data_IF_778069542104
#
_entry.id   IF_778069542104
#
_cell.length_a   1.000
_cell.length_b   1.000
_cell.length_c   1.000
_cell.angle_alpha   90.00
_cell.angle_beta   90.00
_cell.angle_gamma   90.00
#
_symmetry.space_group_name_H-M   'P 1'
#
loop_
_entity.id
_entity.type
_entity.pdbx_description
1 polymer ?
#
# COMPACT_ATOMS: atom_id res chain seq x y z
N UNK A 1 -21.02 44.96 13.08
CA UNK A 1 -20.46 44.74 13.55
C UNK A 1 -20.53 44.82 15.09
N UNK A 2 -20.11 43.77 15.95
CA UNK A 2 -19.61 44.33 17.73
C UNK A 2 -18.63 44.69 17.79
N UNK A 3 -18.64 45.73 18.61
CA UNK A 3 -17.47 46.27 19.61
C UNK A 3 -16.87 45.75 20.61
N UNK A 4 -17.55 44.92 21.14
CA UNK A 4 -16.99 44.03 22.32
C UNK A 4 -18.84 43.65 23.53
N UNK A 5 -18.46 43.54 24.46
CA UNK A 5 -19.34 42.74 25.86
C UNK A 5 -18.98 43.65 26.78
N UNK A 6 -20.08 44.45 27.18
CA UNK A 6 -19.93 44.94 28.69
C UNK A 6 -20.01 43.98 29.84
N UNK A 7 -19.10 44.05 30.71
CA UNK A 7 -18.16 45.29 31.62
C UNK A 7 -16.69 44.95 30.66
N UNK A 8 -16.49 44.13 30.28
CA UNK A 8 -15.42 44.06 29.40
C UNK A 8 -14.79 44.99 28.23
N UNK A 9 -15.84 45.95 28.07
CA UNK A 9 -15.68 47.31 27.35
C UNK A 9 -16.54 47.69 27.85
N UNK A 10 -15.67 49.22 28.22
CA UNK A 10 -16.66 50.71 28.92
C UNK A 10 -17.41 51.39 27.77
N UNK A 11 -18.34 52.20 28.43
CA UNK A 11 -18.78 53.28 26.74
C UNK A 11 -17.90 54.08 26.25
N UNK A 12 -16.84 54.39 27.11
CA UNK A 12 -16.51 55.73 26.76
C UNK A 12 -15.01 54.47 25.48
N UNK A 13 -14.47 53.70 26.28
CA UNK A 13 -13.77 52.30 25.07
C UNK A 13 -14.38 52.17 23.80
N UNK A 14 -15.91 51.94 23.72
CA UNK A 14 -16.66 51.65 22.49
C UNK A 14 -17.12 52.73 21.47
N UNK A 15 -16.90 53.94 22.28
CA UNK A 15 -16.65 55.17 21.60
C UNK A 15 -15.58 55.20 20.86
N UNK A 16 -14.52 55.41 21.45
CA UNK A 16 -13.09 55.38 20.67
C UNK A 16 -13.10 54.35 20.15
N UNK A 17 -13.44 53.26 19.85
CA UNK A 17 -13.19 52.03 19.07
C UNK A 17 -14.19 52.68 17.78
N UNK A 18 -15.53 52.98 17.91
CA UNK A 18 -16.37 53.58 17.14
C UNK A 18 -15.66 54.78 15.98
N UNK A 19 -14.64 55.14 16.42
CA UNK A 19 -14.36 56.60 16.21
C UNK A 19 -13.07 56.18 15.21
N UNK A 20 -12.22 54.92 15.70
CA UNK A 20 -11.43 54.50 14.91
C UNK A 20 -12.13 54.05 13.89
N UNK A 21 -13.23 52.94 13.76
CA UNK A 21 -13.32 52.33 12.61
C UNK A 21 -14.07 52.85 11.88
N UNK A 22 -14.50 54.10 11.92
CA UNK A 22 -15.10 55.39 11.37
C UNK A 22 -14.27 55.91 10.24
N UNK A 23 -12.38 55.82 11.05
CA UNK A 23 -11.41 56.54 10.38
C UNK A 23 -10.91 55.80 9.59
N UNK A 24 -10.37 54.34 9.99
CA UNK A 24 -10.23 53.43 8.59
C UNK A 24 -11.64 53.10 7.69
N UNK A 25 -13.20 53.19 7.79
CA UNK A 25 -13.57 53.64 6.66
C UNK A 25 -13.23 54.55 5.60
N UNK A 26 -13.16 55.53 6.34
CA UNK A 26 -12.62 57.20 5.43
C UNK A 26 -11.87 57.20 4.98
N UNK A 27 -10.35 56.45 5.15
CA UNK A 27 -8.98 56.26 4.57
C UNK A 27 -9.60 54.76 3.82
N UNK A 28 -10.81 54.37 3.41
CA UNK A 28 -10.95 53.19 2.43
C UNK A 28 -10.49 51.97 2.68
N UNK A 29 -10.15 52.09 4.17
CA UNK A 29 -10.49 50.42 4.86
C UNK A 29 -11.14 49.86 5.45
N UNK A 30 -11.63 48.61 4.91
CA UNK A 30 -13.11 47.95 5.45
C UNK A 30 -12.82 47.16 6.56
N UNK A 31 -12.95 47.55 8.19
CA UNK A 31 -12.65 47.57 9.37
C UNK A 31 -12.80 45.58 9.32
N UNK A 32 -13.80 44.72 8.81
CA UNK A 32 -14.26 43.21 8.71
C UNK A 32 -13.22 42.92 7.75
N UNK A 33 -12.87 43.52 6.89
CA UNK A 33 -12.01 42.80 5.98
C UNK A 33 -10.37 42.48 6.93
N UNK A 34 -9.73 43.73 7.56
CA UNK A 34 -9.06 43.85 8.53
C UNK A 34 -8.91 43.29 9.53
N UNK A 35 -10.17 42.83 10.14
CA UNK A 35 -9.84 41.67 11.07
C UNK A 35 -10.19 39.95 10.69
N UNK A 36 -10.61 40.28 9.54
CA UNK A 36 -10.59 39.03 9.48
C UNK A 36 -9.14 38.35 8.85
N UNK A 37 -8.31 39.45 8.18
CA UNK A 37 -6.80 39.24 8.01
C UNK A 37 -6.67 38.66 9.57
N UNK A 38 -6.35 39.64 10.50
CA UNK A 38 -5.81 39.34 11.75
C UNK A 38 -6.01 38.32 12.48
N UNK A 39 -7.49 37.82 12.11
CA UNK A 39 -7.75 36.42 12.63
C UNK A 39 -6.94 35.19 11.70
N UNK A 40 -7.09 35.55 10.06
CA UNK A 40 -6.23 34.17 9.49
C UNK A 40 -4.85 34.42 9.62
N UNK A 41 -3.51 35.85 10.25
CA UNK A 41 -2.77 35.33 10.14
C UNK A 41 -2.20 34.57 12.47
N UNK A 42 -3.32 34.88 13.05
CA UNK A 42 -2.94 34.13 14.32
C UNK A 42 -3.39 33.16 13.81
N UNK A 43 -4.76 32.51 12.82
CA UNK A 43 -4.42 31.12 12.55
C UNK A 43 -3.64 30.79 12.04
N UNK A 44 -2.63 31.53 11.23
CA UNK A 44 -1.85 30.92 10.61
C UNK A 44 -0.22 30.49 11.58
N UNK A 45 -0.32 31.54 12.28
CA UNK A 45 0.65 31.17 13.52
C UNK A 45 0.49 30.07 14.12
N UNK A 46 -0.24 29.43 14.47
CA UNK A 46 -1.00 28.59 15.57
C UNK A 46 -0.33 26.93 14.38
N UNK A 47 0.13 27.08 13.39
CA UNK A 47 0.58 25.90 12.60
C UNK A 47 1.58 25.16 12.46
N UNK A 48 2.28 25.55 13.58
CA UNK A 48 3.70 24.75 13.87
C UNK A 48 4.41 24.06 12.92
N UNK A 49 5.43 23.29 13.05
CA UNK A 49 6.44 22.79 12.03
C UNK A 49 5.82 21.94 10.77
N UNK A 50 6.39 21.95 9.88
CA UNK A 50 5.67 20.42 9.09
C UNK A 50 6.31 19.16 9.49
N UNK A 51 6.86 18.93 10.53
CA UNK A 51 7.02 17.78 11.52
C UNK A 51 5.69 17.37 12.07
N UNK A 52 5.07 18.35 12.98
CA UNK A 52 4.29 18.77 13.90
C UNK A 52 2.94 18.72 12.91
N UNK A 53 2.99 19.32 12.33
CA UNK A 53 1.43 19.34 11.51
C UNK A 53 1.25 17.73 10.52
N UNK A 54 2.48 17.25 10.09
CA UNK A 54 2.47 15.85 9.38
C UNK A 54 2.18 14.47 10.30
N UNK A 55 2.53 14.93 11.65
CA UNK A 55 2.53 13.80 12.69
C UNK A 55 1.13 14.12 13.48
N UNK A 56 0.24 15.40 13.23
CA UNK A 56 -1.01 15.56 13.16
C UNK A 56 -2.25 14.51 11.94
N UNK A 57 -1.77 14.54 10.81
CA UNK A 57 -2.01 14.30 9.70
C UNK A 57 -2.30 12.59 9.69
N UNK A 58 -1.10 12.22 10.22
CA UNK A 58 -0.80 10.86 10.29
C UNK A 58 -1.86 10.41 11.35
N UNK A 59 -1.94 11.46 12.16
CA UNK A 59 -2.58 10.49 13.66
C UNK A 59 -4.34 10.86 13.62
N UNK A 60 -4.49 11.84 12.43
CA UNK A 60 -5.93 11.77 12.58
C UNK A 60 -6.36 10.42 10.94
N UNK A 61 -5.65 10.42 10.27
CA UNK A 61 -6.15 9.80 8.74
C UNK A 61 -5.54 8.46 9.33
N UNK A 62 -4.85 7.87 10.28
CA UNK A 62 -4.29 6.73 11.03
C UNK A 62 -5.51 5.69 10.80
N UNK A 63 -6.50 5.82 11.60
CA UNK A 63 -7.76 5.10 11.86
C UNK A 63 -8.76 4.61 10.65
N UNK A 64 -8.39 5.52 9.61
CA UNK A 64 -9.24 5.11 8.00
C UNK A 64 -8.14 4.35 7.14
N UNK A 65 -7.03 3.51 7.57
CA UNK A 65 -6.18 3.12 6.78
C UNK A 65 -6.20 1.52 7.14
N UNK A 66 -6.52 0.85 6.33
CA UNK A 66 -6.58 -0.21 6.35
C UNK A 66 -5.15 -1.20 6.36
N UNK A 67 -3.87 -0.82 6.05
CA UNK A 67 -2.57 -0.92 6.87
C UNK A 67 -2.45 -0.66 7.96
N UNK A 68 -2.34 -1.61 9.17
CA UNK A 68 -1.55 -0.95 10.28
C UNK A 68 -0.52 -0.14 10.53
N UNK A 69 0.75 -0.61 9.16
CA UNK A 69 2.06 -0.33 9.21
C UNK A 69 1.95 0.89 8.41
N UNK A 70 1.11 1.38 8.09
CA UNK A 70 1.11 2.69 6.74
C UNK A 70 0.87 4.09 7.71
N UNK A 71 0.54 3.64 9.11
CA UNK A 71 1.47 5.34 9.78
C UNK A 71 2.82 5.28 9.85
N UNK A 72 3.89 3.77 10.37
CA UNK A 72 4.79 3.90 10.82
C UNK A 72 5.50 3.94 8.99
N UNK A 73 4.66 3.55 8.04
CA UNK A 73 5.75 4.01 6.54
C UNK A 73 5.66 5.18 6.42
N UNK A 74 4.67 6.39 6.71
CA UNK A 74 4.54 7.20 6.43
C UNK A 74 5.88 7.74 7.30
N UNK A 75 5.48 8.32 7.92
CA UNK A 75 6.36 8.35 9.29
C UNK A 75 8.31 8.23 8.89
N UNK A 76 8.40 7.01 9.09
CA UNK A 76 9.68 6.65 8.71
C UNK A 76 10.04 6.97 7.04
N UNK A 77 9.24 7.39 6.42
CA UNK A 77 9.58 7.78 5.23
C UNK A 77 10.08 9.56 5.06
N UNK A 78 9.03 10.05 5.51
CA UNK A 78 9.36 11.78 5.81
C UNK A 78 10.36 11.51 6.92
N UNK A 79 10.65 10.97 7.76
CA UNK A 79 11.70 11.18 8.36
C UNK A 79 13.26 10.77 8.01
N UNK A 80 13.37 10.10 6.82
CA UNK A 80 14.36 9.79 6.43
C UNK A 80 14.82 10.69 5.26
N UNK A 81 13.84 10.95 4.71
CA UNK A 81 14.31 12.46 3.35
C UNK A 81 13.15 13.29 3.42
N UNK A 82 12.37 14.19 4.30
CA UNK A 82 11.80 15.51 4.42
C UNK A 82 11.96 15.67 5.27
N UNK A 83 11.87 15.09 6.97
CA UNK A 83 12.43 16.31 7.92
C UNK A 83 13.56 16.85 8.16
N UNK A 84 14.93 16.40 7.59
CA UNK A 84 15.90 16.42 7.67
C UNK A 84 16.20 17.91 7.16
N UNK A 85 15.49 18.11 5.74
CA UNK A 85 15.52 19.08 4.73
C UNK A 85 14.80 20.22 5.30
N UNK A 86 13.20 20.08 6.02
CA UNK A 86 12.64 21.23 6.12
C UNK A 86 11.00 20.86 7.02
N UNK A 87 11.77 19.57 7.87
CA UNK A 87 11.16 19.20 8.79
C UNK A 87 10.38 20.31 9.79
N UNK A 88 11.72 20.73 10.45
CA UNK A 88 11.47 22.18 11.66
C UNK A 88 11.08 23.56 10.99
N UNK A 89 11.05 23.93 9.59
CA UNK A 89 10.50 25.05 8.93
C UNK A 89 9.03 25.18 9.03
N UNK A 90 8.63 26.07 9.54
CA UNK A 90 6.92 26.59 10.22
C UNK A 90 6.22 26.34 8.62
N UNK A 91 4.91 25.65 8.52
CA UNK A 91 4.18 25.40 7.53
C UNK A 91 3.89 25.95 6.59
N UNK A 92 3.53 27.57 7.21
CA UNK A 92 3.28 28.50 6.45
C UNK A 92 4.48 29.19 5.26
N UNK A 93 5.55 28.83 6.04
CA UNK A 93 6.81 29.23 5.01
C UNK A 93 7.41 28.31 4.17
N UNK A 94 6.46 26.42 3.87
CA UNK A 94 6.89 25.44 2.98
C UNK A 94 6.78 26.45 1.75
N UNK A 95 7.88 26.52 1.22
CA UNK A 95 7.72 26.90 -0.78
C UNK A 95 8.07 25.77 -1.68
N UNK A 96 8.49 25.97 -2.56
CA UNK A 96 8.68 25.07 -3.97
C UNK A 96 10.10 24.57 -3.37
N UNK A 97 11.15 25.01 -3.49
CA UNK A 97 12.84 25.05 -3.63
C UNK A 97 12.81 23.75 -2.33
N UNK A 98 11.84 23.96 -1.01
CA UNK A 98 11.97 23.16 0.09
C UNK A 98 11.53 21.55 -0.59
N UNK A 99 10.16 21.59 -1.04
CA UNK A 99 9.94 20.60 -1.90
C UNK A 99 10.98 19.37 -2.65
N UNK A 100 11.28 20.62 -3.49
CA UNK A 100 12.56 20.37 -4.88
C UNK A 100 13.51 19.34 -4.22
N UNK A 101 14.07 20.42 -3.28
CA UNK A 101 15.63 19.86 -2.34
C UNK A 101 15.14 18.49 -1.07
N UNK A 102 13.72 18.32 -0.84
CA UNK A 102 13.93 16.89 -0.83
C UNK A 102 13.38 15.53 -1.28
N UNK A 103 13.12 15.88 -3.17
CA UNK A 103 12.67 15.14 -4.05
C UNK A 103 13.93 15.09 -4.69
N UNK A 104 14.25 15.83 -5.37
CA UNK A 104 15.92 15.93 -6.52
C UNK A 104 16.78 14.55 -5.83
N UNK A 105 17.65 14.81 -4.84
CA UNK A 105 18.45 13.68 -4.36
C UNK A 105 17.88 12.20 -4.73
N UNK A 106 16.66 11.83 -4.75
CA UNK A 106 15.63 10.52 -4.92
C UNK A 106 15.17 10.31 -6.04
N UNK A 107 14.49 11.95 -6.95
CA UNK A 107 14.09 11.19 -7.98
C UNK A 107 14.24 10.80 -9.33
N UNK A 108 15.73 10.32 -9.83
CA UNK A 108 15.95 9.31 -10.51
C UNK A 108 16.40 8.25 -10.15
N UNK A 109 16.96 8.01 -8.85
CA UNK A 109 16.96 6.59 -8.17
C UNK A 109 16.41 6.31 -7.72
N UNK A 110 15.40 6.33 -7.03
CA UNK A 110 14.25 6.11 -6.49
C UNK A 110 12.69 6.61 -6.72
N UNK A 111 12.73 6.71 -7.81
CA UNK A 111 11.69 7.53 -8.54
C UNK A 111 9.88 7.37 -7.99
N UNK A 112 9.88 5.88 -7.40
CA UNK A 112 8.65 5.71 -7.03
C UNK A 112 8.26 5.75 -5.43
N UNK A 113 9.91 6.29 -4.79
CA UNK A 113 9.82 6.43 -3.40
C UNK A 113 9.39 7.91 -3.19
N UNK A 114 10.47 8.62 -4.03
CA UNK A 114 10.24 10.05 -4.40
C UNK A 114 8.78 10.55 -4.75
N UNK A 115 8.03 9.58 -5.76
CA UNK A 115 6.42 10.16 -6.36
C UNK A 115 5.70 10.16 -5.44
N UNK A 116 5.81 8.47 -4.24
CA UNK A 116 4.86 8.96 -2.67
C UNK A 116 5.25 9.50 -1.73
N UNK A 117 6.40 10.26 -1.52
CA UNK A 117 6.80 11.50 -0.79
C UNK A 117 6.32 12.45 -1.36
N UNK A 118 6.13 12.74 -2.34
CA UNK A 118 5.37 14.53 -3.25
C UNK A 118 4.03 14.16 -2.64
N UNK A 119 3.53 13.05 -3.42
CA UNK A 119 2.16 13.13 -2.51
C UNK A 119 1.85 12.77 -1.17
N UNK A 120 2.77 12.38 -0.31
CA UNK A 120 2.61 12.71 1.13
C UNK A 120 2.61 13.81 0.96
N UNK A 121 3.98 14.88 1.09
CA UNK A 121 3.94 16.20 0.99
C UNK A 121 2.39 17.05 0.66
N UNK A 122 2.00 16.63 -0.47
CA UNK A 122 0.61 18.00 -1.21
C UNK A 122 -0.17 17.04 0.00
N UNK A 123 -0.30 16.11 0.90
CA UNK A 123 -1.86 15.98 1.58
C UNK A 123 -1.51 16.68 2.94
N UNK A 124 -0.13 16.85 3.03
CA UNK A 124 0.00 17.24 4.47
C UNK A 124 -0.03 18.94 4.16
N UNK A 125 0.43 19.30 3.19
CA UNK A 125 0.02 20.98 2.81
C UNK A 125 -1.27 21.13 2.24
N UNK A 126 -2.25 20.24 1.93
CA UNK A 126 -3.65 20.32 1.69
C UNK A 126 -4.28 20.62 2.73
N UNK A 127 -3.70 19.34 3.91
CA UNK A 127 -4.30 19.29 4.97
C UNK A 127 -4.14 20.97 6.09
N UNK A 128 -2.98 21.17 5.73
CA UNK A 128 -2.56 22.69 6.74
C UNK A 128 -3.48 23.82 6.13
N UNK A 129 -3.46 23.94 4.84
CA UNK A 129 -4.19 24.69 4.39
C UNK A 129 -5.94 24.91 4.30
N UNK A 130 -6.46 23.62 4.60
CA UNK A 130 -7.84 23.60 5.15
C UNK A 130 -7.98 24.24 6.55
N UNK A 131 -7.03 23.94 7.49
CA UNK A 131 -7.02 23.99 8.98
C UNK A 131 -6.73 25.05 8.89
N UNK A 132 -6.42 26.28 8.11
CA UNK A 132 -6.17 27.60 8.13
C UNK A 132 -4.23 27.82 8.08
N UNK A 133 -3.76 27.18 8.21
CA UNK A 133 -2.56 27.43 8.61
C UNK A 133 -1.36 27.86 7.90
N UNK A 134 -1.96 27.30 6.60
CA UNK A 134 -1.13 28.39 5.58
C UNK A 134 -2.14 28.73 4.25
N UNK A 135 -1.58 29.44 3.36
CA UNK A 135 -2.27 30.55 2.05
C UNK A 135 -1.45 30.06 1.12
N UNK A 136 -2.06 30.52 -0.16
CA UNK A 136 -1.56 29.90 -1.17
C UNK A 136 -1.96 28.64 -1.94
N UNK A 137 -0.70 28.37 -3.16
CA UNK A 137 -0.76 27.18 -3.58
C UNK A 137 -0.43 26.02 -2.80
N UNK A 138 -0.71 24.95 -3.45
CA UNK A 138 0.53 23.64 -2.54
C UNK A 138 2.05 23.62 -3.46
N UNK A 139 2.84 23.79 -3.01
CA UNK A 139 3.97 24.05 -3.68
C UNK A 139 4.40 22.04 -3.70
N UNK A 140 3.82 20.91 -3.12
CA UNK A 140 4.09 20.01 -3.77
C UNK A 140 3.05 19.56 -4.75
N UNK A 141 2.09 20.15 -5.31
CA UNK A 141 0.92 19.90 -6.73
C UNK A 141 2.26 19.52 -7.72
N UNK A 142 1.32 18.67 -8.11
CA UNK A 142 1.90 18.05 -9.56
C UNK A 142 1.76 18.81 -10.59
N UNK A 143 0.02 18.74 -10.92
CA UNK A 143 -0.56 18.95 -12.24
C UNK A 143 -0.22 20.71 -12.31
N UNK A 144 0.28 21.19 -13.25
CA UNK A 144 0.29 22.43 -13.30
C UNK A 144 1.25 23.41 -12.25
N UNK A 145 2.18 22.65 -11.62
CA UNK A 145 3.39 23.00 -10.79
C UNK A 145 4.81 22.52 -11.10
N UNK A 146 4.65 21.15 -9.93
CA UNK A 146 6.26 20.60 -10.38
C UNK A 146 6.22 19.47 -11.88
N UNK A 147 5.39 19.72 -12.36
CA UNK A 147 5.53 18.70 -13.83
C UNK A 147 6.31 20.09 -14.79
N UNK A 148 6.53 20.65 -14.70
CA UNK A 148 7.09 21.99 -15.10
C UNK A 148 8.51 21.60 -14.80
N UNK A 149 9.38 21.47 -13.51
CA UNK A 149 10.13 21.02 -13.03
C UNK A 149 11.26 19.77 -13.03
N UNK A 150 10.60 19.39 -12.63
CA UNK A 150 10.67 18.16 -12.71
C UNK A 150 10.27 17.00 -13.74
N UNK A 151 10.90 15.69 -14.47
CA UNK A 151 10.31 14.61 -15.22
C UNK A 151 9.45 13.81 -15.08
N UNK A 152 8.78 13.52 -15.84
CA UNK A 152 7.50 12.75 -15.25
C UNK A 152 8.14 11.65 -14.77
N UNK A 153 7.71 11.12 -13.74
CA UNK A 153 8.26 10.17 -12.91
C UNK A 153 8.15 8.27 -14.63
N UNK A 154 7.23 8.73 -14.77
CA UNK A 154 7.26 7.36 -16.00
C UNK A 154 7.70 7.55 -16.97
N UNK A 155 8.29 8.28 -17.27
CA UNK A 155 9.79 8.93 -17.93
C UNK A 155 11.04 8.64 -17.60
N UNK A 156 11.04 8.96 -16.25
CA UNK A 156 12.55 8.55 -15.47
C UNK A 156 12.60 7.28 -15.69
N UNK A 157 11.84 6.31 -15.07
CA UNK A 157 11.57 5.04 -14.39
C UNK A 157 10.38 3.90 -15.11
N UNK A 158 11.13 3.28 -15.88
CA UNK A 158 10.01 1.97 -16.78
C UNK A 158 9.81 1.97 -15.74
N UNK A 159 8.34 1.52 -15.62
CA UNK A 159 7.87 -0.01 -14.47
C UNK A 159 8.70 -1.17 -15.06
N UNK A 160 9.54 -1.76 -14.26
CA UNK A 160 9.89 -2.62 -13.71
C UNK A 160 8.94 -4.09 -12.75
N UNK A 161 8.89 -4.91 -13.75
CA UNK A 161 8.07 -5.83 -13.17
C UNK A 161 8.80 -6.94 -12.33
N UNK A 162 8.57 -7.49 -11.39
CA UNK A 162 8.90 -8.29 -10.22
C UNK A 162 9.52 -9.23 -11.73
N UNK A 163 10.95 -9.41 -11.40
CA UNK A 163 11.50 -10.29 -12.46
C UNK A 163 10.87 -11.87 -11.81
N UNK A 164 10.07 -12.69 -12.92
CA UNK A 164 9.54 -13.99 -12.69
C UNK A 164 10.27 -15.20 -13.14
N UNK A 165 10.62 -16.54 -12.69
CA UNK A 165 11.22 -17.68 -13.23
C UNK A 165 10.10 -17.83 -14.24
N UNK A 166 11.01 -18.06 -15.60
CA UNK A 166 10.34 -18.30 -16.76
C UNK A 166 9.31 -19.73 -16.53
N UNK A 167 8.35 -19.74 -16.86
CA UNK A 167 7.40 -20.75 -16.73
C UNK A 167 7.40 -22.25 -16.96
N UNK A 168 8.91 -22.19 -18.09
CA UNK A 168 9.44 -23.17 -18.59
C UNK A 168 10.25 -23.74 -17.49
N UNK A 169 10.68 -23.08 -16.43
CA UNK A 169 11.82 -23.52 -15.65
C UNK A 169 11.13 -23.77 -14.11
N UNK A 170 10.06 -23.65 -14.00
CA UNK A 170 9.13 -23.58 -12.61
C UNK A 170 9.23 -25.27 -12.61
N UNK A 171 9.20 -25.95 -12.78
CA UNK A 171 9.34 -27.57 -12.66
C UNK A 171 10.71 -27.93 -11.94
N UNK A 172 11.80 -27.40 -12.58
CA UNK A 172 13.29 -27.54 -11.73
C UNK A 172 13.02 -27.05 -10.34
N UNK A 173 12.93 -25.76 -10.46
CA UNK A 173 12.74 -25.25 -9.06
C UNK A 173 11.97 -25.29 -8.51
N UNK A 174 10.96 -25.93 -8.61
CA UNK A 174 9.95 -26.70 -7.29
C UNK A 174 10.20 -27.92 -7.11
N UNK A 175 11.67 -28.79 -7.96
CA UNK A 175 12.06 -29.74 -7.15
C UNK A 175 13.18 -29.88 -6.50
N UNK A 176 14.15 -28.40 -7.19
CA UNK A 176 14.67 -28.02 -5.77
C UNK A 176 14.21 -27.66 -4.32
N UNK A 177 13.14 -26.82 -4.28
CA UNK A 177 12.42 -26.28 -3.12
C UNK A 177 12.15 -28.15 -2.77
N UNK A 178 11.67 -29.23 -3.05
CA UNK A 178 11.45 -30.29 -2.54
C UNK A 178 12.44 -30.84 -1.91
N UNK A 179 13.66 -31.03 -2.54
CA UNK A 179 14.68 -31.23 -1.65
C UNK A 179 15.37 -30.58 -0.30
N UNK A 180 14.80 -29.15 -0.44
CA UNK A 180 15.29 -28.48 0.43
C UNK A 180 15.03 -28.74 1.89
N UNK A 181 13.71 -29.52 2.27
CA UNK A 181 12.86 -30.14 3.73
C UNK A 181 12.38 -28.66 4.79
N UNK A 182 12.96 -27.86 4.41
CA UNK A 182 13.07 -26.85 5.18
C UNK A 182 11.60 -26.32 4.99
N UNK A 183 11.07 -25.64 6.31
CA UNK A 183 9.98 -24.74 6.45
C UNK A 183 9.48 -23.85 5.43
N UNK A 184 10.36 -22.71 4.83
CA UNK A 184 10.63 -21.59 3.86
C UNK A 184 10.28 -22.00 2.58
N UNK A 185 10.94 -23.22 2.18
CA UNK A 185 10.88 -24.25 0.87
C UNK A 185 9.69 -24.88 0.52
N UNK A 186 8.76 -25.14 1.58
CA UNK A 186 7.55 -25.97 1.82
C UNK A 186 6.27 -24.70 1.57
N UNK A 187 6.28 -23.35 2.28
CA UNK A 187 5.89 -22.20 2.01
C UNK A 187 6.42 -21.59 0.79
N UNK A 188 7.50 -21.47 0.42
CA UNK A 188 7.37 -20.93 -1.69
C UNK A 188 6.40 -22.41 -2.05
N UNK A 189 6.84 -23.50 -1.68
CA UNK A 189 6.20 -24.19 -2.62
C UNK A 189 4.63 -24.37 -2.54
N UNK A 190 3.98 -24.28 -1.73
CA UNK A 190 2.78 -23.95 -1.20
C UNK A 190 2.39 -22.43 -2.08
N UNK A 191 3.03 -21.28 -1.88
CA UNK A 191 2.93 -20.06 -2.80
C UNK A 191 2.34 -20.07 -4.26
N UNK A 192 3.85 -20.91 -4.86
CA UNK A 192 3.82 -21.46 -6.45
C UNK A 192 2.51 -21.88 -6.27
N UNK A 193 2.14 -23.17 -5.91
CA UNK A 193 0.61 -24.26 -6.12
C UNK A 193 -0.41 -23.57 -5.73
N UNK A 194 -0.57 -22.57 -5.25
CA UNK A 194 -2.05 -22.02 -4.69
C UNK A 194 -1.65 -20.83 -5.58
N UNK A 195 -1.16 -20.26 -5.99
CA UNK A 195 -0.91 -18.93 -6.75
C UNK A 195 -0.85 -17.74 -5.54
N UNK A 196 -0.59 -17.80 -4.24
CA UNK A 196 -1.17 -16.96 -3.42
C UNK A 196 -0.14 -15.48 -3.28
N UNK A 197 -0.38 -14.51 -2.68
CA UNK A 197 0.57 -13.29 -2.17
C UNK A 197 1.30 -13.99 -1.16
N UNK A 198 2.63 -13.99 -1.38
CA UNK A 198 3.47 -14.23 0.04
C UNK A 198 3.14 -13.54 1.45
N UNK A 199 2.48 -12.33 1.42
CA UNK A 199 1.50 -12.10 2.82
C UNK A 199 0.59 -12.66 3.36
N UNK A 200 -0.84 -13.47 1.89
CA UNK A 200 -1.40 -14.29 2.81
C UNK A 200 -0.93 -15.54 2.81
N UNK A 201 0.11 -16.05 2.27
CA UNK A 201 0.54 -17.51 2.32
C UNK A 201 1.44 -17.70 4.07
N UNK A 202 2.11 -16.09 4.59
CA UNK A 202 2.91 -16.51 5.30
C UNK A 202 1.64 -16.36 6.53
N UNK A 203 0.35 -15.98 6.40
CA UNK A 203 -0.18 -15.28 7.26
C UNK A 203 -1.47 -16.30 7.57
N UNK A 204 -1.01 -17.52 6.74
CA UNK A 204 -2.30 -18.74 6.81
C UNK A 204 -2.38 -19.18 8.33
N UNK A 205 -3.57 -19.17 8.46
CA UNK A 205 -4.09 -19.86 9.83
C UNK A 205 -4.92 -21.55 9.46
N UNK A 206 -4.21 -22.53 10.55
CA UNK A 206 -4.53 -23.57 10.10
C UNK A 206 -6.58 -23.78 10.15
N UNK A 207 -6.65 -22.60 10.58
CA UNK A 207 -8.34 -22.29 11.16
C UNK A 207 -9.35 -22.17 9.55
N UNK A 208 -8.25 -21.54 8.94
CA UNK A 208 -8.89 -20.71 7.08
C UNK A 208 -8.30 -22.24 6.29
N UNK A 209 -8.28 -23.59 7.07
CA UNK A 209 -7.78 -24.52 5.62
C UNK A 209 -9.00 -25.68 6.30
N UNK A 210 -9.74 -26.02 5.10
CA UNK A 210 -10.42 -27.28 5.17
C UNK A 210 -9.81 -28.59 4.39
N UNK A 211 -8.97 -29.66 5.05
CA UNK A 211 -8.70 -30.41 4.22
C UNK A 211 -9.58 -31.26 3.58
N UNK A 212 -10.99 -31.52 3.92
CA UNK A 212 -11.86 -32.71 3.64
C UNK A 212 -12.37 -32.07 2.12
N UNK A 213 -12.20 -30.66 2.25
CA UNK A 213 -12.95 -30.03 1.04
C UNK A 213 -11.84 -29.49 0.07
N UNK A 214 -10.55 -29.47 0.03
CA UNK A 214 -9.12 -29.33 -0.15
C UNK A 214 -9.55 -27.76 -0.67
N UNK A 215 -9.76 -26.71 0.00
CA UNK A 215 -10.47 -25.30 0.58
C UNK A 215 -9.51 -24.88 1.61
N UNK A 216 -8.84 -23.69 1.20
CA UNK A 216 -8.10 -22.60 1.79
C UNK A 216 -9.09 -21.56 1.73
N UNK A 217 -9.76 -21.31 2.52
CA UNK A 217 -10.82 -19.76 2.72
C UNK A 217 -9.79 -18.48 3.31
N UNK A 218 -9.81 -17.07 2.38
CA UNK A 218 -8.54 -16.35 3.25
C UNK A 218 -9.58 -15.48 3.48
N UNK A 219 -10.06 -15.16 4.76
CA UNK A 219 -10.98 -13.80 4.86
C UNK A 219 -10.78 -12.04 4.62
N UNK A 220 -11.94 -11.55 4.25
CA UNK A 220 -11.80 -10.28 3.71
C UNK A 220 -11.15 -9.86 4.22
N UNK A 221 -10.69 -9.64 5.62
CA UNK A 221 -9.43 -8.50 6.17
C UNK A 221 -8.66 -8.64 5.64
N UNK A 222 -7.87 -9.77 5.49
CA UNK A 222 -7.00 -10.73 4.73
C UNK A 222 -6.23 -9.97 3.30
N UNK A 223 -7.65 -9.48 2.64
CA UNK A 223 -7.35 -9.83 1.41
C UNK A 223 -7.63 -8.05 0.80
N UNK A 224 -6.47 -8.21 -0.10
CA UNK A 224 -6.65 -6.56 -0.50
C UNK A 224 -7.78 -5.68 -1.08
N UNK A 225 -8.36 -6.87 -1.76
CA UNK A 225 -9.75 -6.63 -2.37
C UNK A 225 -10.83 -6.28 -1.17
N UNK A 226 -10.86 -6.40 0.28
CA UNK A 226 -12.12 -6.76 0.90
C UNK A 226 -12.77 -7.66 0.69
N UNK A 227 -13.00 -8.80 0.23
CA UNK A 227 -13.76 -9.29 -0.25
C UNK A 227 -13.18 -11.08 -0.03
N UNK A 228 -13.97 -11.92 0.61
CA UNK A 228 -13.38 -13.79 0.80
C UNK A 228 -12.73 -14.15 -0.45
N UNK A 229 -11.59 -14.89 -0.43
CA UNK A 229 -11.29 -15.44 -1.26
C UNK A 229 -11.03 -17.27 -1.19
N UNK A 230 -11.60 -18.06 -2.07
CA UNK A 230 -11.42 -19.31 -1.71
C UNK A 230 -10.30 -19.75 -2.30
N UNK A 231 -9.63 -20.64 -2.23
CA UNK A 231 -8.59 -21.20 -2.62
C UNK A 231 -8.17 -22.40 -3.08
N UNK A 232 -8.40 -23.40 -4.12
CA UNK A 232 -8.78 -24.72 -4.12
C UNK A 232 -7.63 -25.06 -3.94
N UNK A 233 -7.03 -26.20 -3.40
CA UNK A 233 -6.05 -26.36 -3.07
C UNK A 233 -5.84 -28.36 -3.57
N UNK A 234 -5.10 -28.24 -4.30
CA UNK A 234 -3.73 -29.24 -5.28
C UNK A 234 -3.94 -30.26 -4.80
N UNK A 235 -3.67 -31.61 -5.50
CA UNK A 235 -2.93 -33.02 -3.70
C UNK A 235 -1.83 -32.36 -3.44
N UNK A 236 -0.84 -31.71 -4.12
CA UNK A 236 0.68 -31.66 -4.38
C UNK A 236 0.42 -30.57 -2.69
N UNK A 237 -0.46 -29.44 -2.89
CA UNK A 237 -0.35 -28.52 -1.89
C UNK A 237 -1.32 -28.97 -0.38
N UNK A 238 -1.68 -29.71 -0.64
CA UNK A 238 -2.55 -30.78 0.35
C UNK A 238 -1.34 -31.78 1.15
N UNK A 239 -0.59 -32.10 0.14
CA UNK A 239 0.73 -33.27 0.74
C UNK A 239 1.44 -32.28 1.67
N UNK A 240 1.87 -30.96 1.42
CA UNK A 240 2.78 -29.73 1.99
C UNK A 240 1.80 -29.78 3.39
N UNK A 241 0.78 -29.34 3.58
CA UNK A 241 -0.14 -29.59 5.03
C UNK A 241 -0.12 -30.41 5.43
N UNK A 242 -0.35 -31.36 5.05
CA UNK A 242 -0.40 -33.25 6.29
C UNK A 242 1.19 -33.06 6.17
N UNK A 243 2.62 -32.76 5.44
CA UNK A 243 3.43 -33.29 6.38
C UNK A 243 4.10 -31.96 6.95
N UNK A 244 2.95 -31.41 7.44
CA UNK A 244 3.34 -30.37 8.67
C UNK A 244 2.74 -30.48 10.15
N UNK A 245 2.83 -30.00 11.20
CA UNK A 245 2.71 -30.21 12.12
C UNK A 245 1.73 -29.53 13.01
N UNK A 246 0.31 -29.92 12.76
CA UNK A 246 -0.89 -28.88 13.06
C UNK A 246 -1.30 -29.10 14.39
N UNK A 247 -1.44 -28.00 15.27
CA UNK A 247 -1.31 -27.81 16.48
C UNK A 247 -2.70 -28.81 16.59
N UNK A 248 -2.47 -29.38 17.75
CA UNK A 248 -4.10 -29.95 18.58
C UNK A 248 -5.27 -29.13 18.80
N UNK A 249 -5.41 -27.88 19.33
CA UNK A 249 -6.29 -26.72 19.17
C UNK A 249 -6.88 -26.31 17.76
N UNK A 250 -5.93 -26.52 16.78
CA UNK A 250 -6.71 -26.13 15.20
C UNK A 250 -6.46 -24.62 15.19
N UNK A 251 -5.62 -24.10 15.86
CA UNK A 251 -5.32 -22.45 15.75
C UNK A 251 -3.47 -22.36 15.61
N UNK A 252 -3.01 -21.05 15.19
CA UNK A 252 -1.67 -21.07 14.64
C UNK A 252 -1.30 -20.80 13.56
N UNK A 253 -0.43 -20.42 12.71
CA UNK A 253 0.03 -20.46 12.03
C UNK A 253 0.65 -21.50 11.02
N UNK A 254 0.00 -21.88 9.82
CA UNK A 254 0.49 -22.86 8.83
C UNK A 254 1.61 -22.73 9.07
N UNK A 255 2.71 -21.64 8.73
CA UNK A 255 4.20 -21.80 8.40
C UNK A 255 4.40 -20.90 9.42
N UNK A 256 4.63 -21.24 10.76
CA UNK A 256 5.02 -20.59 11.66
C UNK A 256 6.47 -19.73 11.57
N UNK A 257 6.80 -18.64 11.86
CA UNK A 257 8.33 -18.30 11.95
C UNK A 257 9.29 -18.98 13.65
N UNK A 258 10.26 -18.22 13.68
CA UNK A 258 11.01 -18.90 14.87
C UNK A 258 10.50 -19.05 16.14
N UNK A 259 9.63 -17.95 16.22
CA UNK A 259 8.61 -17.29 17.15
C UNK A 259 7.24 -18.07 16.80
N UNK A 260 6.50 -19.27 17.43
CA UNK A 260 5.24 -19.72 17.11
C UNK A 260 4.20 -18.97 16.69
N UNK A 261 4.30 -17.44 17.71
CA UNK A 261 2.82 -16.51 17.70
C UNK A 261 3.20 -15.73 16.36
N UNK A 262 4.31 -15.55 15.39
CA UNK A 262 4.59 -15.11 14.59
C UNK A 262 4.79 -15.90 13.03
N UNK A 263 4.33 -14.95 11.74
CA UNK A 263 4.53 -16.15 10.76
C UNK A 263 6.26 -15.81 10.18
N UNK A 264 6.29 -16.92 9.30
CA UNK A 264 7.66 -16.97 9.19
C UNK A 264 8.07 -15.48 8.05
N UNK A 265 9.36 -14.85 8.02
CA UNK A 265 9.29 -13.37 7.23
C UNK A 265 9.44 -13.62 5.97
N UNK A 266 9.30 -12.64 5.01
CA UNK A 266 9.83 -12.06 3.60
C UNK A 266 10.90 -12.43 3.41
N UNK A 267 11.91 -12.10 3.67
CA UNK A 267 13.00 -12.90 4.00
C UNK A 267 13.48 -14.30 3.75
N UNK A 268 12.85 -15.10 4.51
CA UNK A 268 13.12 -16.27 4.83
C UNK A 268 12.47 -16.97 3.59
N UNK A 269 11.37 -16.82 2.93
CA UNK A 269 10.78 -16.72 1.58
C UNK A 269 11.28 -16.97 0.72
N UNK A 270 12.01 -15.72 0.18
CA UNK A 270 13.21 -14.96 -0.64
C UNK A 270 14.08 -15.78 -0.99
N UNK A 271 14.75 -15.89 0.32
CA UNK A 271 15.91 -17.33 0.61
C UNK A 271 15.98 -18.21 0.02
N UNK A 272 14.74 -18.73 0.56
CA UNK A 272 14.75 -20.52 0.08
C UNK A 272 14.35 -20.63 -1.28
N UNK A 273 13.32 -19.35 -2.10
CA UNK A 273 13.13 -18.93 -3.87
C UNK A 273 14.81 -18.92 -4.31
N UNK A 274 15.28 -18.28 -3.30
CA UNK A 274 17.09 -17.50 -4.53
C UNK A 274 17.82 -18.79 -4.61
N UNK A 275 17.97 -19.40 -3.53
CA UNK A 275 18.68 -20.67 -3.30
C UNK A 275 18.29 -21.76 -4.19
N UNK A 276 17.05 -21.99 -4.70
CA UNK A 276 16.26 -23.23 -5.32
C UNK A 276 16.06 -22.47 -6.86
N UNK A 277 16.66 -21.28 -7.10
CA UNK A 277 16.28 -20.37 -8.05
C UNK A 277 17.50 -20.30 -9.02
N UNK A 278 18.96 -20.27 -7.94
CA UNK A 278 20.17 -20.14 -8.23
C UNK A 278 20.31 -18.32 -8.94
N UNK A 279 19.48 -18.07 -8.65
CA UNK A 279 19.42 -16.34 -8.67
C UNK A 279 19.01 -15.83 -7.43
N UNK A 280 19.50 -14.26 -7.28
CA UNK A 280 18.78 -13.20 -6.58
C UNK A 280 17.48 -12.34 -7.29
N UNK A 281 17.61 -13.01 -8.54
CA UNK A 281 16.87 -11.92 -9.22
C UNK A 281 15.34 -11.72 -9.49
N UNK A 282 14.99 -13.45 -8.74
CA UNK A 282 13.57 -13.57 -8.85
C UNK A 282 13.17 -13.02 -7.60
N UNK A 283 11.97 -13.39 -7.68
CA UNK A 283 11.01 -12.76 -6.46
C UNK A 283 9.44 -13.80 -5.69
N UNK A 284 9.02 -13.80 -4.85
CA UNK A 284 8.25 -15.04 -4.19
C UNK A 284 6.73 -14.11 -5.01
N UNK A 285 6.38 -12.75 -5.04
CA UNK A 285 6.00 -12.73 -6.29
C UNK A 285 5.69 -12.16 -7.55
N UNK A 286 7.06 -12.79 -8.07
CA UNK A 286 7.14 -13.12 -9.20
C UNK A 286 6.40 -14.70 -9.51
N UNK A 287 6.70 -15.40 -8.80
CA UNK A 287 5.93 -16.93 -9.23
C UNK A 287 4.19 -16.67 -9.58
N UNK A 288 4.07 -15.60 -8.99
CA UNK A 288 2.06 -15.30 -9.64
C UNK A 288 2.16 -15.19 -11.12
N UNK A 289 3.44 -14.27 -11.52
CA UNK A 289 3.88 -13.73 -13.16
C UNK A 289 4.07 -15.59 -13.62
N UNK A 290 4.43 -15.82 -13.01
CA UNK A 290 5.32 -17.24 -13.35
C UNK A 290 3.71 -18.49 -13.85
N UNK A 291 2.85 -18.06 -13.07
CA UNK A 291 1.45 -19.18 -12.87
C UNK A 291 0.53 -17.98 -14.13
N UNK A 292 0.83 -16.97 -14.12
CA UNK A 292 -0.07 -16.20 -15.51
C UNK A 292 0.53 -16.57 -16.92
N UNK A 293 1.93 -16.58 -17.06
CA UNK A 293 2.48 -16.64 -18.42
C UNK A 293 2.31 -18.09 -18.38
N UNK A 294 1.97 -19.18 -17.84
CA UNK A 294 1.92 -20.55 -17.89
C UNK A 294 0.62 -20.79 -18.27
N UNK A 295 -0.14 -19.98 -17.54
CA UNK A 295 -2.43 -20.22 -17.86
C UNK A 295 -2.21 -19.41 -19.47
N UNK A 296 -1.42 -18.12 -19.66
CA UNK A 296 -1.94 -17.62 -21.37
C UNK A 296 -1.35 -18.05 -21.95
N UNK A 297 -0.12 -19.28 -22.37
CA UNK A 297 0.57 -19.62 -23.50
C UNK A 297 0.51 -21.24 -23.18
N UNK A 298 -0.10 -21.39 -22.41
CA UNK A 298 0.01 -22.98 -22.31
C UNK A 298 -1.40 -23.46 -22.05
N UNK A 299 -2.29 -23.32 -21.80
CA UNK A 299 -3.48 -23.69 -21.71
C UNK A 299 -4.78 -22.85 -22.46
N UNK A 300 -5.95 -23.10 -22.40
CA UNK A 300 -7.60 -22.34 -23.06
C UNK A 300 -8.20 -21.92 -22.28
N UNK A 301 -7.87 -21.98 -20.93
CA UNK A 301 -8.83 -21.38 -19.95
C UNK A 301 -9.33 -19.83 -19.92
N UNK A 302 -9.76 -19.39 -19.77
CA UNK A 302 -10.80 -17.88 -20.22
C UNK A 302 -9.52 -17.06 -18.94
N UNK A 303 -9.33 -15.87 -19.68
CA UNK A 303 -8.83 -15.09 -18.29
C UNK A 303 -9.21 -14.83 -17.43
N UNK A 304 -10.75 -14.90 -17.20
CA UNK A 304 -11.40 -14.20 -15.95
C UNK A 304 -11.35 -15.32 -15.21
N UNK A 305 -11.03 -16.70 -15.59
CA UNK A 305 -10.58 -17.74 -14.49
C UNK A 305 -9.11 -17.73 -13.88
N UNK A 306 -8.22 -17.46 -14.71
CA UNK A 306 -6.73 -16.87 -14.51
C UNK A 306 -6.81 -16.03 -13.75
N UNK A 307 -7.20 -14.69 -13.76
CA UNK A 307 -7.39 -13.29 -12.73
C UNK A 307 -8.32 -13.84 -11.79
N UNK A 308 -9.71 -14.57 -11.84
CA UNK A 308 -9.51 -15.01 -10.10
C UNK A 308 -8.96 -15.96 -9.29
N UNK A 309 -8.27 -16.60 -9.77
CA UNK A 309 -7.57 -17.45 -9.30
C UNK A 309 -6.21 -16.84 -8.58
N UNK A 310 -5.86 -15.41 -9.03
CA UNK A 310 -4.88 -14.30 -8.80
C UNK A 310 -5.76 -13.66 -7.80
N UNK A 311 -6.98 -13.82 -7.15
CA UNK A 311 -7.75 -12.91 -6.72
C UNK A 311 -7.48 -11.16 -7.43
N UNK A 312 -7.13 -10.83 -8.75
CA UNK A 312 -7.30 -9.86 -8.39
C UNK A 312 -8.92 -9.50 -9.42
N UNK A 313 -9.02 -8.28 -9.54
CA UNK A 313 -10.32 -7.63 -10.13
C UNK A 313 -10.72 -8.03 -11.10
N UNK A 314 -11.94 -8.81 -11.81
CA UNK A 314 -12.19 -9.04 -13.13
C UNK A 314 -13.20 -8.20 -13.94
N UNK A 315 -12.73 -7.76 -14.94
CA UNK A 315 -13.67 -6.95 -15.65
C UNK A 315 -14.26 -5.49 -15.39
N UNK A 316 -14.67 -4.43 -15.66
CA UNK A 316 -15.22 -3.48 -15.20
C UNK A 316 -16.42 -3.02 -14.22
N UNK A 317 -16.62 -2.26 -12.90
CA UNK A 317 -17.80 -2.15 -12.36
C UNK A 317 -19.10 -2.86 -12.51
N UNK A 318 -18.78 -2.65 -13.68
CA UNK A 318 -20.87 -2.69 -14.11
C UNK A 318 -20.24 -4.77 -14.29
N UNK A 319 -19.92 -5.29 -14.54
CA UNK A 319 -19.62 -6.82 -14.86
C UNK A 319 -19.41 -7.41 -13.79
N UNK A 320 -18.71 -6.63 -12.40
CA UNK A 320 -18.18 -7.23 -11.48
C UNK A 320 -19.39 -7.28 -10.50
N UNK A 321 -20.65 -5.98 -10.89
CA UNK A 321 -21.75 -5.97 -9.95
C UNK A 321 -22.67 -7.47 -10.31
N UNK A 322 -22.54 -7.97 -11.46
CA UNK A 322 -23.58 -8.99 -12.13
C UNK A 322 -23.14 -10.66 -11.78
N UNK A 323 -22.00 -10.08 -11.41
CA UNK A 323 -20.84 -11.65 -11.27
C UNK A 323 -21.02 -11.73 -9.69
N UNK A 324 -22.52 -13.11 -9.46
CA UNK A 324 -22.61 -13.60 -7.99
C UNK A 324 -21.53 -15.01 -7.92
N UNK A 325 -20.90 -15.37 -8.71
CA UNK A 325 -19.85 -16.66 -8.55
C UNK A 325 -18.56 -16.15 -8.49
N UNK A 326 -17.86 -17.19 -8.44
CA UNK A 326 -16.67 -17.17 -7.93
C UNK A 326 -15.89 -17.73 -9.07
N UNK A 327 -16.46 -18.58 -9.63
CA UNK A 327 -15.80 -19.27 -11.34
C UNK A 327 -14.91 -20.95 -10.12
N UNK A 328 -15.61 -21.42 -8.75
CA UNK A 328 -14.56 -22.08 -7.93
C UNK A 328 -14.19 -23.60 -8.71
N UNK A 329 -14.77 -23.73 -9.35
CA UNK A 329 -14.72 -25.62 -10.06
C UNK A 329 -13.56 -25.21 -11.39
N UNK A 330 -13.90 -24.29 -11.72
CA UNK A 330 -13.72 -24.11 -12.71
C UNK A 330 -11.49 -23.66 -12.79
N UNK A 331 -11.50 -22.61 -11.61
CA UNK A 331 -10.71 -22.68 -10.69
C UNK A 331 -10.13 -23.48 -10.04
N UNK A 332 -10.32 -24.61 -9.53
CA UNK A 332 -10.18 -26.13 -9.14
C UNK A 332 -9.46 -26.91 -10.28
N UNK A 333 -10.01 -27.05 -11.50
CA UNK A 333 -9.27 -27.22 -12.52
C UNK A 333 -7.74 -26.93 -12.96
N UNK A 334 -7.84 -25.69 -12.95
CA UNK A 334 -6.84 -24.95 -13.29
C UNK A 334 -5.54 -24.99 -12.41
N UNK A 335 -6.02 -25.03 -10.81
CA UNK A 335 -4.75 -25.30 -10.18
C UNK A 335 -4.33 -26.69 -9.56
N UNK A 336 -5.39 -27.18 -10.00
CA UNK A 336 -4.85 -28.91 -10.35
C UNK A 336 -4.00 -29.41 -11.54
N UNK A 337 -4.09 -28.65 -12.73
CA UNK A 337 -2.92 -29.20 -13.99
C UNK A 337 -1.94 -28.11 -13.58
N UNK A 338 -2.32 -26.70 -13.10
CA UNK A 338 -1.15 -26.05 -12.87
C UNK A 338 0.06 -27.14 -11.57
N UNK A 339 -0.74 -27.49 -10.86
CA UNK A 339 0.05 -28.62 -9.85
C UNK A 339 0.44 -29.02 -10.39
N UNK A 340 -0.08 -30.08 -11.47
CA UNK A 340 0.93 -31.07 -11.76
C UNK A 340 1.47 -30.68 -13.00
N UNK A 341 1.84 -29.34 -13.87
CA UNK A 341 3.09 -28.96 -14.36
C UNK A 341 4.29 -28.75 -13.56
N UNK A 342 3.91 -28.34 -12.14
CA UNK A 342 5.08 -27.73 -11.39
C UNK A 342 5.72 -28.81 -11.25
N UNK A 343 5.05 -29.91 -10.66
CA UNK A 343 5.00 -31.34 -10.08
C UNK A 343 6.17 -32.14 -11.43
N UNK A 344 6.24 -31.43 -12.68
CA UNK A 344 6.75 -32.44 -13.82
C UNK A 344 5.93 -33.66 -14.42
N UNK A 345 4.47 -33.72 -13.85
CA UNK A 345 3.85 -34.96 -14.25
C UNK A 345 2.91 -34.35 -15.51
N UNK A 346 3.59 -33.46 -16.19
CA UNK A 346 3.15 -33.56 -17.52
C UNK A 346 3.03 -35.06 -18.35
N UNK A 347 1.80 -35.11 -18.54
CA UNK A 347 2.15 -35.89 -20.25
C UNK A 347 1.46 -34.68 -21.14
N UNK A 348 2.84 -34.66 -21.69
CA UNK A 348 3.31 -34.08 -23.33
C UNK A 348 1.75 -33.94 -23.94
N UNK A 349 0.77 -32.99 -24.36
CA UNK A 349 -0.13 -32.61 -24.99
C UNK A 349 0.81 -32.86 -26.11
N UNK A 350 0.27 -33.60 -27.16
CA UNK A 350 0.92 -33.21 -28.84
C UNK A 350 0.44 -32.03 -29.93
#
# INVERSE_FOLDING_TARGET
MSLGSYPGLSLAGARDRAVDLRRMIKEGTDPLVERAKEKAARKMEQGGTFAEVAQAYITEQAPAWKDRKAAATWTGSLANHVFPVFGDKPIKDVDTDDVLSALRPIWTDRTETAGRLRGRMERILDYARVMGWREGENPARWRGHLSALLPAPSKVAKVQHHKAIPWTDIASVMAALSMSGGLAAKAVRFACLTAARSGEVRSCLWSEIDMTTRVWTIPAERMKAGRLHRVPLSMPATDILDGLCQPTNGTGFVFPGYRPSRPLTDVALSKALHLAAGTKDVTVHGLRSTFRDWAAEATDYPNEVVEMALAHAVGNKVEAAYRRGDLFEKRRALMDEWAAYCCGLHRNRP
#
